data_IF_713467575873
#
_entry.id   IF_713467575873
#
_cell.length_a   1.000
_cell.length_b   1.000
_cell.length_c   1.000
_cell.angle_alpha   90.00
_cell.angle_beta   90.00
_cell.angle_gamma   90.00
#
_symmetry.space_group_name_H-M   'P 1'
#
loop_
_entity.id
_entity.type
_entity.pdbx_description
1 polymer ?
#
# COMPACT_ATOMS: atom_id res chain seq x y z
N UNK A 1 -7.92 12.88 20.80
CA UNK A 1 -8.98 12.27 21.19
C UNK A 1 -8.18 10.98 19.92
N UNK A 2 -7.68 9.63 20.14
CA UNK A 2 -6.81 8.58 19.57
C UNK A 2 -7.72 8.14 18.47
N UNK A 3 -7.03 8.04 17.48
CA UNK A 3 -7.38 7.17 16.42
C UNK A 3 -6.68 5.75 15.42
N UNK A 4 -7.45 4.78 15.66
CA UNK A 4 -7.40 3.68 14.78
C UNK A 4 -6.99 3.05 13.42
N UNK A 5 -5.81 3.37 12.94
CA UNK A 5 -6.01 2.42 11.50
C UNK A 5 -5.87 1.26 10.98
N UNK A 6 -6.69 0.56 10.11
CA UNK A 6 -6.34 -0.51 9.94
C UNK A 6 -5.09 -0.81 9.07
N UNK A 7 -4.02 -2.02 8.44
CA UNK A 7 -3.15 -1.83 7.86
C UNK A 7 -3.61 -3.41 7.11
N UNK A 8 -3.39 -3.30 6.29
CA UNK A 8 -3.82 -4.74 5.17
C UNK A 8 -2.58 -4.96 4.54
N UNK A 9 -1.98 -6.46 4.13
CA UNK A 9 -0.80 -6.88 4.04
C UNK A 9 -1.15 -7.64 2.90
N UNK A 10 -1.15 -7.90 1.62
CA UNK A 10 -1.41 -8.22 0.59
C UNK A 10 -0.39 -9.56 0.06
N UNK A 11 -0.87 -10.36 -1.36
CA UNK A 11 0.36 -11.09 -1.75
C UNK A 11 0.35 -10.97 -3.04
N UNK A 12 0.73 -9.79 -3.42
CA UNK A 12 1.23 -9.16 -4.60
C UNK A 12 -0.24 -8.34 -5.65
N UNK A 13 -1.37 -8.06 -4.68
CA UNK A 13 -2.33 -7.55 -5.47
C UNK A 13 -3.24 -6.19 -4.90
N UNK A 14 -2.27 -5.60 -3.39
CA UNK A 14 -2.67 -4.65 -3.15
C UNK A 14 -3.56 -3.17 -4.32
N UNK A 15 -2.78 -3.47 -4.96
CA UNK A 15 -3.07 -2.07 -6.04
C UNK A 15 -4.52 -2.46 -6.91
N UNK A 16 -4.76 -3.91 -6.90
CA UNK A 16 -5.97 -4.25 -7.32
C UNK A 16 -7.26 -3.93 -6.41
N UNK A 17 -6.90 -4.95 -4.92
CA UNK A 17 -8.20 -4.42 -4.24
C UNK A 17 -8.01 -3.14 -3.92
N UNK A 18 -7.16 -1.99 -3.42
CA UNK A 18 -7.04 -0.56 -3.41
C UNK A 18 -7.73 0.12 -4.52
N UNK A 19 -7.94 -0.03 -5.62
CA UNK A 19 -8.93 0.54 -7.20
C UNK A 19 -9.99 0.13 -6.72
N UNK A 20 -10.51 -1.36 -6.13
CA UNK A 20 -11.84 -1.60 -6.25
C UNK A 20 -12.32 -0.94 -4.56
N UNK A 21 -11.57 -1.36 -3.82
CA UNK A 21 -12.03 -0.01 -2.44
C UNK A 21 -12.37 0.96 -2.81
N UNK A 22 -11.65 1.65 -3.77
CA UNK A 22 -11.53 3.39 -4.09
C UNK A 22 -13.03 3.43 -4.54
N UNK A 23 -13.47 2.01 -5.89
CA UNK A 23 -14.74 2.11 -6.92
C UNK A 23 -16.07 2.32 -6.04
N UNK A 24 -15.79 1.19 -4.81
CA UNK A 24 -17.16 1.22 -4.08
C UNK A 24 -17.17 2.49 -2.81
N UNK A 25 -16.10 3.01 -2.37
CA UNK A 25 -15.88 3.83 -1.37
C UNK A 25 -15.97 5.37 -2.03
N UNK A 26 -15.72 5.86 -3.10
CA UNK A 26 -15.49 7.19 -4.15
C UNK A 26 -14.73 8.17 -3.58
N UNK A 27 -13.82 7.45 -2.75
CA UNK A 27 -12.31 7.65 -2.18
C UNK A 27 -10.99 8.23 -3.12
N UNK A 28 -10.25 8.83 -3.50
CA UNK A 28 -8.98 9.26 -3.92
C UNK A 28 -8.10 8.53 -3.56
N UNK A 29 -6.78 8.09 -3.72
CA UNK A 29 -5.71 7.60 -2.84
C UNK A 29 -4.88 9.28 -2.20
N UNK A 30 -4.86 9.13 -1.14
CA UNK A 30 -3.81 9.82 -0.43
C UNK A 30 -2.30 10.11 -1.15
N UNK A 31 -1.96 8.66 -1.21
CA UNK A 31 -0.90 8.14 -1.69
C UNK A 31 -0.40 6.59 -2.42
N UNK A 32 0.67 6.94 -3.29
CA UNK A 32 0.72 5.46 -3.46
C UNK A 32 2.36 5.22 -3.59
N UNK A 33 3.28 4.17 -2.98
CA UNK A 33 4.48 3.86 -3.43
C UNK A 33 4.97 2.77 -3.25
N UNK A 34 5.37 2.45 -4.49
CA UNK A 34 6.15 1.54 -5.02
C UNK A 34 7.47 0.93 -4.45
N UNK A 35 8.24 -0.21 -4.38
CA UNK A 35 9.38 -0.65 -3.82
C UNK A 35 10.13 0.07 -4.99
N UNK A 36 10.28 0.08 -6.56
CA UNK A 36 10.89 0.65 -6.42
C UNK A 36 11.53 2.25 -6.66
N UNK A 37 10.69 2.92 -6.04
CA UNK A 37 10.87 4.28 -5.72
C UNK A 37 11.90 4.40 -4.39
N UNK A 38 11.86 3.35 -3.66
CA UNK A 38 12.60 3.49 -2.82
C UNK A 38 14.31 3.56 -2.47
N UNK A 39 14.15 4.81 -1.62
CA UNK A 39 15.94 5.10 -2.14
C UNK A 39 16.49 4.21 -0.95
N UNK A 40 17.08 2.81 -1.46
CA UNK A 40 17.78 2.25 -0.78
C UNK A 40 19.15 1.05 -1.60
N UNK A 41 20.10 1.73 -1.55
CA UNK A 41 21.65 1.16 -1.52
C UNK A 41 21.54 0.11 -1.49
N UNK A 42 21.18 -0.15 -0.29
CA UNK A 42 21.76 -1.49 0.63
C UNK A 42 21.52 -2.90 0.70
N UNK A 43 19.55 -2.83 0.51
CA UNK A 43 18.86 -3.99 0.27
C UNK A 43 18.43 -3.95 -1.36
N UNK A 44 19.09 -4.59 -2.01
CA UNK A 44 18.68 -4.99 -3.50
C UNK A 44 16.70 -5.86 -3.20
N UNK A 45 15.87 -5.25 -3.70
CA UNK A 45 14.84 -5.56 -4.19
C UNK A 45 14.80 -6.53 -5.26
N UNK A 46 14.16 -8.16 -5.42
CA UNK A 46 14.50 -8.58 -6.59
C UNK A 46 13.14 -7.46 -8.03
N UNK A 47 13.75 -7.30 -8.83
CA UNK A 47 13.14 -6.93 -10.15
C UNK A 47 11.53 -6.94 -10.54
N UNK A 48 11.11 -8.37 -10.19
CA UNK A 48 10.39 -8.61 -9.67
C UNK A 48 9.10 -8.15 -9.33
N UNK A 49 9.77 -7.60 -7.97
CA UNK A 49 8.96 -7.48 -6.92
C UNK A 49 9.19 -5.63 -6.60
N UNK A 50 9.81 -4.67 -7.90
CA UNK A 50 9.44 -3.21 -8.47
C UNK A 50 8.21 -2.83 -8.52
N UNK A 51 7.32 -3.53 -8.75
CA UNK A 51 6.01 -3.02 -9.35
C UNK A 51 5.34 -2.83 -8.38
N UNK A 52 5.58 -3.84 -6.96
CA UNK A 52 4.40 -4.42 -5.84
C UNK A 52 4.32 -2.75 -5.11
N UNK A 53 3.19 -2.98 -4.51
CA UNK A 53 2.89 -1.44 -3.61
C UNK A 53 3.64 -1.84 -1.96
N UNK A 54 4.61 -0.79 -2.14
CA UNK A 54 5.22 -0.89 -0.47
C UNK A 54 4.19 -0.02 0.43
N UNK A 55 3.31 0.68 0.21
CA UNK A 55 2.39 1.65 0.93
C UNK A 55 1.51 2.14 -0.11
N UNK A 56 0.36 2.16 0.18
CA UNK A 56 -0.94 2.86 0.00
C UNK A 56 -2.28 2.83 1.01
N UNK A 57 -2.49 4.40 0.56
CA UNK A 57 -3.25 4.93 1.58
C UNK A 57 -4.21 5.86 0.66
N UNK A 58 -5.67 4.72 1.70
CA UNK A 58 -7.04 5.28 0.92
C UNK A 58 -7.94 5.79 2.15
N UNK A 59 -8.03 7.08 2.12
CA UNK A 59 -8.89 8.09 3.20
C UNK A 59 -10.05 7.51 3.20
N UNK A 60 -10.96 6.82 3.98
CA UNK A 60 -12.75 6.11 4.19
C UNK A 60 -13.35 7.03 4.78
N UNK A 61 -13.26 8.25 5.87
CA UNK A 61 -13.85 8.83 5.94
C UNK A 61 -12.98 10.52 6.98
N UNK A 62 -13.73 10.91 8.06
CA UNK A 62 -12.95 11.84 8.64
C UNK A 62 -11.51 11.90 9.33
N UNK A 63 -11.63 10.13 9.70
CA UNK A 63 -10.56 9.49 10.68
C UNK A 63 -9.76 8.70 10.66
N UNK A 64 -11.03 8.42 9.62
CA UNK A 64 -10.19 6.98 9.09
C UNK A 64 -9.09 6.45 7.64
N UNK A 65 -8.10 5.92 7.75
CA UNK A 65 -7.71 5.79 6.24
C UNK A 65 -7.03 4.31 6.66
N UNK A 66 -7.38 4.07 4.98
CA UNK A 66 -7.12 2.21 5.54
C UNK A 66 -5.76 2.25 4.86
N UNK A 67 -4.96 1.75 5.06
CA UNK A 67 -3.52 1.54 4.68
C UNK A 67 -3.23 -0.02 4.22
N UNK A 68 -2.46 -0.11 2.75
CA UNK A 68 -1.96 -1.19 2.75
C UNK A 68 -0.69 -1.10 2.25
N UNK A 69 0.00 -2.46 1.86
CA UNK A 69 1.07 -2.86 1.29
C UNK A 69 1.13 -4.58 0.64
N UNK A 70 1.72 -4.52 -0.18
CA UNK A 70 2.00 -5.77 -0.54
C UNK A 70 3.51 -6.65 -0.22
N UNK A 71 3.33 -7.99 0.08
CA UNK A 71 4.39 -8.58 0.90
C UNK A 71 5.57 -8.54 -0.06
N UNK A 72 6.19 -8.98 0.18
CA UNK A 72 7.60 -9.44 -0.28
C UNK A 72 8.85 -10.06 0.40
N UNK A 73 8.90 -10.98 -0.68
CA UNK A 73 10.24 -11.92 0.13
C UNK A 73 11.36 -11.57 0.74
N UNK A 74 11.39 -10.27 0.63
CA UNK A 74 12.88 -9.14 0.80
C UNK A 74 12.53 -8.65 2.67
N UNK A 75 11.21 -8.45 2.57
CA UNK A 75 10.72 -8.19 4.48
C UNK A 75 9.62 -9.38 4.79
N UNK A 76 9.12 -10.65 4.38
CA UNK A 76 8.46 -11.64 4.63
C UNK A 76 8.39 -13.11 3.93
#
# INVERSE_FOLDING_TARGET
MVTVNAYLSFNGNSEEAFNFYKSVLGNEFSFIGRYKDMPSPDQPIPESEYNKIMHISLPIGQRTTLYGADMTEAFG
#
